data_IF_104847356310
#
_entry.id   IF_104847356310
#
_cell.length_a   1.000
_cell.length_b   1.000
_cell.length_c   1.000
_cell.angle_alpha   90.00
_cell.angle_beta   90.00
_cell.angle_gamma   90.00
#
_symmetry.space_group_name_H-M   'P 1'
#
loop_
_entity.id
_entity.type
_entity.pdbx_description
1 polymer ?
#
# COMPACT_ATOMS: atom_id res chain seq x y z
N UNK A 1 31.10 -56.83 -18.01
CA UNK A 1 30.26 -57.83 -16.89
C UNK A 1 30.07 -57.01 -15.81
N UNK A 2 28.92 -56.22 -15.61
CA UNK A 2 27.27 -56.84 -16.39
C UNK A 2 26.36 -55.38 -16.70
N UNK A 3 25.72 -55.74 -17.49
CA UNK A 3 24.65 -54.46 -17.59
C UNK A 3 23.54 -55.08 -16.44
N UNK A 4 22.46 -53.95 -16.71
CA UNK A 4 21.16 -53.72 -16.66
C UNK A 4 20.28 -52.58 -16.42
N UNK A 5 19.87 -51.44 -17.55
CA UNK A 5 18.73 -51.13 -17.51
C UNK A 5 17.40 -51.28 -16.61
N UNK A 6 16.27 -50.34 -16.63
CA UNK A 6 15.65 -50.26 -17.59
C UNK A 6 14.68 -48.98 -17.56
N UNK A 7 14.15 -48.09 -18.58
CA UNK A 7 12.62 -47.93 -19.02
C UNK A 7 12.54 -46.99 -18.11
N UNK A 8 11.76 -45.44 -18.54
CA UNK A 8 11.03 -45.19 -19.99
C UNK A 8 9.51 -45.16 -19.93
N UNK A 9 8.50 -44.35 -19.33
CA UNK A 9 7.00 -44.38 -19.65
C UNK A 9 6.63 -42.96 -19.68
N UNK A 10 5.40 -43.10 -20.86
CA UNK A 10 4.16 -41.51 -20.81
C UNK A 10 3.12 -42.36 -20.00
N UNK A 11 2.05 -41.42 -19.84
CA UNK A 11 0.98 -40.57 -20.73
C UNK A 11 0.18 -39.95 -19.96
N UNK A 12 -0.80 -39.07 -20.45
CA UNK A 12 -1.67 -38.45 -22.12
C UNK A 12 -1.45 -37.09 -22.32
N UNK A 13 -2.25 -36.66 -22.94
CA UNK A 13 -3.54 -35.30 -22.94
C UNK A 13 -4.66 -35.56 -22.75
N UNK A 14 -5.54 -34.33 -22.38
CA UNK A 14 -6.64 -34.39 -23.24
C UNK A 14 -7.08 -32.82 -23.14
N UNK A 15 -7.67 -32.77 -24.30
CA UNK A 15 -7.88 -31.59 -25.00
C UNK A 15 -9.61 -31.02 -24.85
N UNK A 16 -10.00 -30.07 -24.60
CA UNK A 16 -11.05 -29.24 -24.71
C UNK A 16 -12.03 -28.70 -24.09
N UNK A 17 -12.69 -27.41 -24.66
CA UNK A 17 -13.01 -26.72 -26.26
C UNK A 17 -13.90 -25.59 -25.96
N UNK A 18 -14.04 -24.72 -26.90
CA UNK A 18 -14.77 -23.28 -27.01
C UNK A 18 -16.15 -23.39 -26.48
N UNK A 19 -16.74 -22.79 -25.72
CA UNK A 19 -18.23 -21.86 -26.60
C UNK A 19 -18.28 -20.40 -25.82
N UNK A 20 -18.59 -18.93 -26.61
CA UNK A 20 -19.50 -17.97 -26.27
C UNK A 20 -20.54 -18.31 -27.60
N UNK A 21 -21.92 -17.26 -27.76
CA UNK A 21 -21.55 -15.79 -27.55
C UNK A 21 -22.75 -15.36 -26.49
N UNK A 22 -23.48 -14.41 -26.30
CA UNK A 22 -24.33 -13.85 -27.51
C UNK A 22 -24.99 -12.31 -26.97
N UNK A 23 -24.54 -11.13 -27.73
CA UNK A 23 -25.46 -10.53 -28.36
C UNK A 23 -26.98 -9.50 -27.17
N UNK A 24 -26.93 -8.57 -27.58
CA UNK A 24 -27.47 -7.19 -28.32
C UNK A 24 -29.00 -6.67 -27.10
N UNK A 25 -29.21 -5.34 -26.71
CA UNK A 25 -29.55 -4.35 -27.63
C UNK A 25 -29.68 -3.32 -26.71
N UNK A 26 -29.96 -1.85 -27.26
CA UNK A 26 -30.22 -0.88 -27.94
C UNK A 26 -32.04 -0.17 -28.28
N UNK A 27 -31.84 0.64 -27.51
CA UNK A 27 -32.53 1.79 -27.82
C UNK A 27 -32.39 2.90 -27.43
N UNK A 28 -32.09 4.09 -28.16
CA UNK A 28 -32.90 4.73 -29.14
C UNK A 28 -33.52 5.73 -28.49
N UNK A 29 -32.90 7.10 -28.37
CA UNK A 29 -34.16 8.12 -28.94
C UNK A 29 -34.97 8.72 -28.65
N UNK A 30 -34.96 10.20 -27.87
CA UNK A 30 -36.71 11.05 -28.05
C UNK A 30 -35.59 12.00 -27.60
N UNK A 31 -36.48 13.45 -28.23
CA UNK A 31 -36.63 15.35 -27.71
C UNK A 31 -37.28 15.77 -28.34
N UNK A 32 -37.49 17.06 -27.61
CA UNK A 32 -38.49 17.70 -27.86
C UNK A 32 -39.72 18.35 -26.70
N UNK A 33 -39.68 19.40 -26.62
CA UNK A 33 -40.65 20.51 -26.20
C UNK A 33 -41.55 20.95 -27.09
N UNK A 34 -43.21 21.64 -26.96
CA UNK A 34 -42.72 22.70 -27.16
C UNK A 34 -44.05 23.46 -25.92
N UNK A 35 -43.84 25.02 -25.65
CA UNK A 35 -44.85 26.07 -25.79
C UNK A 35 -45.64 26.11 -24.46
N UNK A 36 -45.77 27.28 -24.52
CA UNK A 36 -46.79 28.32 -22.81
C UNK A 36 -47.75 29.06 -23.57
N UNK A 37 -49.16 28.49 -23.42
CA UNK A 37 -50.12 30.22 -22.99
C UNK A 37 -50.61 29.34 -21.62
N UNK A 38 -51.16 30.84 -21.21
CA UNK A 38 -51.73 30.52 -19.70
C UNK A 38 -51.97 31.73 -19.07
N UNK A 39 -52.75 32.97 -19.11
CA UNK A 39 -53.06 33.74 -18.47
C UNK A 39 -53.01 33.94 -16.94
N UNK A 40 -52.21 35.06 -16.19
CA UNK A 40 -53.02 35.47 -15.15
C UNK A 40 -54.02 34.95 -13.63
N UNK A 41 -53.29 35.13 -12.23
CA UNK A 41 -54.42 36.56 -11.65
C UNK A 41 -53.72 36.83 -10.48
N UNK A 42 -54.10 37.78 -9.90
CA UNK A 42 -53.41 37.84 -8.25
C UNK A 42 -52.58 37.16 -7.03
N UNK A 43 -51.84 38.12 -6.97
CA UNK A 43 -51.61 38.71 -5.21
C UNK A 43 -52.31 37.19 -4.18
N UNK A 44 -51.28 36.87 -3.43
CA UNK A 44 -51.24 36.81 -1.98
C UNK A 44 -49.40 37.14 -1.58
N UNK A 45 -49.41 37.69 -0.61
CA UNK A 45 -48.20 37.78 0.41
C UNK A 45 -47.68 36.78 1.46
N UNK A 46 -46.65 35.84 0.86
CA UNK A 46 -46.05 35.11 1.94
C UNK A 46 -44.44 35.20 2.20
N UNK A 47 -44.06 35.77 3.40
CA UNK A 47 -42.36 35.54 3.19
C UNK A 47 -41.53 34.56 3.22
N UNK A 48 -41.09 34.15 1.99
CA UNK A 48 -40.63 32.78 2.16
C UNK A 48 -38.96 33.27 2.27
N UNK A 49 -38.47 32.74 3.31
CA UNK A 49 -37.03 32.61 3.82
C UNK A 49 -36.06 32.96 2.39
N UNK A 50 -35.30 33.70 2.23
CA UNK A 50 -33.93 32.81 1.60
C UNK A 50 -33.05 32.05 1.38
N UNK A 51 -33.43 31.04 1.25
CA UNK A 51 -32.29 29.81 1.10
C UNK A 51 -31.71 29.82 -0.38
N UNK A 52 -30.52 30.32 -0.67
CA UNK A 52 -29.96 30.86 -1.78
C UNK A 52 -29.43 29.19 -2.02
N UNK A 53 -30.00 28.11 -3.00
CA UNK A 53 -29.36 26.90 -3.69
C UNK A 53 -27.89 27.62 -3.90
N UNK A 54 -26.64 27.11 -3.07
CA UNK A 54 -25.47 26.39 -3.76
C UNK A 54 -25.64 25.74 -3.90
N UNK A 55 -25.33 24.78 -5.43
CA UNK A 55 -25.80 23.67 -5.78
C UNK A 55 -24.67 23.16 -6.56
N UNK A 56 -23.29 23.47 -5.87
CA UNK A 56 -21.57 23.13 -6.80
C UNK A 56 -20.68 22.41 -5.88
N UNK A 57 -20.81 21.10 -5.84
CA UNK A 57 -19.40 20.61 -5.63
C UNK A 57 -18.28 20.98 -4.70
N UNK A 58 -18.81 20.95 -3.86
CA UNK A 58 -18.37 21.76 -2.21
C UNK A 58 -17.36 20.53 -1.90
N UNK A 59 -17.79 18.90 -2.28
CA UNK A 59 -17.21 17.97 -2.09
C UNK A 59 -16.09 17.19 -3.09
N UNK A 60 -15.71 18.26 -3.89
CA UNK A 60 -14.62 17.57 -5.02
C UNK A 60 -13.46 18.47 -4.67
N UNK A 61 -13.48 19.87 -4.40
CA UNK A 61 -12.14 20.36 -4.18
C UNK A 61 -11.46 20.30 -3.17
N UNK A 62 -12.08 19.73 -2.03
CA UNK A 62 -11.60 19.06 -0.86
C UNK A 62 -10.75 18.16 -0.79
N UNK A 63 -10.89 17.19 -2.02
CA UNK A 63 -9.99 15.66 -2.08
C UNK A 63 -8.68 16.28 -3.15
N UNK A 64 -8.27 17.72 -3.36
CA UNK A 64 -7.04 17.70 -4.23
C UNK A 64 -6.21 18.69 -3.00
N UNK A 65 -6.64 19.28 -2.06
CA UNK A 65 -5.69 20.30 -1.46
C UNK A 65 -5.26 19.72 -0.34
N UNK A 66 -5.58 17.95 -0.35
CA UNK A 66 -4.78 16.89 0.74
C UNK A 66 -4.20 15.95 -0.21
N UNK A 67 -3.08 16.52 -0.85
CA UNK A 67 -2.39 15.72 -0.87
C UNK A 67 -1.66 15.37 0.81
N UNK A 68 -2.21 14.63 1.10
CA UNK A 68 -1.89 14.24 3.03
C UNK A 68 -0.49 13.50 2.77
N UNK A 69 0.61 14.28 2.98
CA UNK A 69 1.81 13.50 3.47
C UNK A 69 1.57 12.50 5.01
N UNK A 70 1.41 11.04 4.33
CA UNK A 70 0.90 10.30 5.15
C UNK A 70 1.96 10.38 6.01
N UNK A 71 1.39 10.20 7.37
CA UNK A 71 2.88 10.40 9.04
C UNK A 71 2.27 8.92 8.76
N UNK A 72 3.63 8.26 9.05
CA UNK A 72 3.68 6.73 9.22
C UNK A 72 3.26 6.69 10.56
N UNK A 73 2.23 5.26 10.98
CA UNK A 73 1.84 5.13 12.13
C UNK A 73 3.35 4.16 12.90
N UNK A 74 3.63 5.07 13.82
CA UNK A 74 4.52 4.42 15.08
C UNK A 74 4.14 3.39 16.20
N UNK A 75 4.66 1.96 16.11
CA UNK A 75 4.16 1.12 17.35
C UNK A 75 5.13 0.78 18.48
N UNK A 76 5.04 0.31 19.64
CA UNK A 76 5.85 -0.48 20.00
C UNK A 76 6.80 -1.22 19.98
N UNK A 77 7.69 -1.84 19.84
CA UNK A 77 8.30 -3.67 19.74
C UNK A 77 7.62 -4.67 19.94
N UNK A 78 6.19 -4.26 20.75
CA UNK A 78 5.91 -5.87 21.57
C UNK A 78 4.91 -5.66 20.69
N UNK A 79 3.76 -4.74 19.91
CA UNK A 79 2.77 -4.33 19.19
C UNK A 79 3.50 -4.54 17.90
N UNK A 80 4.77 -4.23 17.66
CA UNK A 80 5.41 -4.65 15.89
C UNK A 80 5.92 -6.63 16.02
N UNK A 81 5.45 -7.30 17.28
CA UNK A 81 5.82 -8.23 17.35
C UNK A 81 4.88 -9.21 16.87
N UNK A 82 3.42 -8.56 17.75
CA UNK A 82 2.36 -9.10 17.85
C UNK A 82 2.24 -9.33 15.94
N UNK A 83 2.11 -8.20 15.27
CA UNK A 83 1.86 -7.77 13.72
C UNK A 83 2.74 -8.83 13.16
N UNK A 84 4.18 -9.01 13.39
CA UNK A 84 4.82 -9.78 12.88
C UNK A 84 4.48 -11.58 12.59
N UNK A 85 3.59 -12.00 14.33
CA UNK A 85 3.27 -13.06 14.14
C UNK A 85 1.47 -13.31 13.37
N UNK A 86 1.06 -11.89 13.41
CA UNK A 86 -0.37 -12.40 12.50
C UNK A 86 0.05 -12.35 10.82
N UNK A 87 1.21 -11.83 10.41
CA UNK A 87 1.79 -12.65 9.06
C UNK A 87 2.24 -11.10 8.58
N UNK A 88 2.48 -10.05 8.88
CA UNK A 88 2.95 -8.82 8.39
C UNK A 88 4.04 -8.99 8.08
N UNK A 89 5.03 -7.85 7.32
CA UNK A 89 6.20 -8.74 6.57
C UNK A 89 7.51 -7.27 7.16
N UNK A 90 8.49 -7.82 8.00
CA UNK A 90 9.48 -7.21 8.31
C UNK A 90 10.36 -6.58 7.30
N UNK A 91 10.67 -5.18 7.44
CA UNK A 91 11.66 -4.41 6.08
C UNK A 91 12.47 -3.99 7.48
N UNK A 92 13.56 -4.41 7.51
CA UNK A 92 14.97 -3.75 8.07
C UNK A 92 15.89 -2.79 7.13
N UNK A 93 16.11 -1.69 7.93
CA UNK A 93 16.46 -0.40 6.63
C UNK A 93 17.55 -0.04 7.16
N UNK A 94 18.12 -0.81 8.35
CA UNK A 94 19.79 -0.65 9.06
C UNK A 94 20.50 -1.27 7.14
N UNK A 95 22.10 -0.96 7.85
CA UNK A 95 23.36 -1.65 6.49
C UNK A 95 23.12 -3.17 6.78
N UNK A 96 24.06 -3.83 5.93
CA UNK A 96 24.01 -5.31 6.45
C UNK A 96 24.49 -5.68 7.59
N UNK A 97 26.00 -4.60 7.64
CA UNK A 97 26.78 -4.96 9.00
C UNK A 97 25.95 -4.65 9.82
N UNK A 98 24.99 -3.99 10.43
CA UNK A 98 23.99 -3.76 11.44
C UNK A 98 23.19 -4.92 11.58
N UNK A 99 22.69 -5.32 10.28
CA UNK A 99 21.62 -6.46 10.48
C UNK A 99 22.29 -7.97 10.93
N UNK A 100 23.63 -8.13 10.54
CA UNK A 100 24.01 -8.99 10.54
C UNK A 100 24.56 -9.39 12.11
N UNK A 101 24.75 -8.56 12.89
CA UNK A 101 24.34 -8.37 14.13
C UNK A 101 23.42 -9.10 14.45
N UNK A 102 22.12 -9.50 14.25
CA UNK A 102 20.89 -9.69 14.58
C UNK A 102 19.68 -8.79 14.28
N UNK A 103 18.94 -9.33 14.02
CA UNK A 103 17.59 -8.95 13.60
C UNK A 103 16.35 -9.56 13.67
N UNK A 104 15.32 -9.08 13.35
CA UNK A 104 13.54 -9.65 13.75
C UNK A 104 13.55 -10.60 12.89
N UNK A 105 13.02 -11.79 13.24
CA UNK A 105 12.80 -13.10 12.34
C UNK A 105 12.01 -13.30 11.09
N UNK A 106 12.49 -13.62 9.78
CA UNK A 106 11.91 -13.59 8.84
C UNK A 106 12.01 -12.36 8.14
N UNK A 107 12.81 -10.73 8.54
CA UNK A 107 13.22 -10.46 8.41
C UNK A 107 13.75 -9.94 7.41
N UNK A 108 13.60 -8.73 6.28
CA UNK A 108 14.23 -8.25 5.19
C UNK A 108 14.94 -7.25 4.81
N UNK A 109 16.30 -7.16 4.86
CA UNK A 109 17.02 -6.40 4.88
C UNK A 109 17.05 -5.58 3.25
N UNK A 110 17.06 -3.93 3.45
CA UNK A 110 16.82 -3.17 2.40
C UNK A 110 17.52 -2.11 3.13
N UNK A 111 19.05 -1.79 2.86
CA UNK A 111 19.47 -0.71 3.01
C UNK A 111 18.76 0.78 2.57
N UNK A 112 18.36 2.06 3.90
CA UNK A 112 17.84 3.16 3.40
C UNK A 112 19.26 3.63 3.51
N UNK A 113 20.04 3.38 4.06
CA UNK A 113 21.52 4.70 4.06
C UNK A 113 22.52 3.63 4.02
N UNK A 114 23.56 3.82 3.14
CA UNK A 114 24.79 3.13 2.93
C UNK A 114 25.96 3.88 4.67
N UNK A 115 26.68 3.04 4.62
CA UNK A 115 28.12 3.61 5.39
C UNK A 115 29.05 3.99 4.37
N UNK A 116 29.73 5.36 4.36
CA UNK A 116 30.18 5.88 3.50
C UNK A 116 31.58 6.76 4.52
N UNK A 117 33.00 5.90 4.38
CA UNK A 117 33.72 6.72 4.96
C UNK A 117 33.39 6.74 6.71
N UNK A 118 32.98 8.27 7.29
CA UNK A 118 33.14 8.31 8.89
C UNK A 118 31.07 8.42 8.79
N UNK A 119 30.82 8.56 7.55
CA UNK A 119 29.31 9.18 7.60
C UNK A 119 28.03 8.13 6.93
N UNK A 120 27.06 8.60 6.67
CA UNK A 120 25.76 8.03 5.83
C UNK A 120 25.69 8.89 4.66
N UNK A 121 25.04 7.84 4.12
CA UNK A 121 24.46 8.52 2.24
C UNK A 121 23.08 7.82 1.99
N UNK A 122 22.17 8.48 2.09
CA UNK A 122 20.99 8.00 1.28
C UNK A 122 21.03 7.00 0.26
N UNK A 123 20.12 5.73 0.23
CA UNK A 123 20.40 4.69 -0.97
C UNK A 123 19.29 5.17 -1.83
N UNK A 124 19.69 5.45 -3.12
CA UNK A 124 19.55 6.13 -4.15
C UNK A 124 18.16 5.33 -4.88
N UNK A 125 18.39 3.53 -4.91
CA UNK A 125 17.83 2.75 -5.09
C UNK A 125 16.11 2.02 -4.38
N UNK A 126 16.66 2.55 -3.37
CA UNK A 126 15.68 1.93 -2.27
C UNK A 126 14.32 1.47 -2.06
N UNK A 127 13.53 2.31 -3.15
CA UNK A 127 11.79 2.04 -3.89
C UNK A 127 12.20 0.89 -4.42
N UNK A 128 12.73 0.85 -5.18
CA UNK A 128 13.28 0.31 -6.39
C UNK A 128 13.42 -1.09 -5.80
N UNK A 129 14.44 -1.21 -4.90
CA UNK A 129 14.92 -2.73 -4.12
C UNK A 129 14.04 -3.12 -3.60
N UNK A 130 13.32 -2.23 -2.86
CA UNK A 130 11.84 -2.44 -2.06
C UNK A 130 10.66 -3.11 -2.73
N UNK A 131 10.77 -2.20 -4.25
CA UNK A 131 9.53 -3.50 -4.88
C UNK A 131 9.77 -4.63 -5.49
N UNK A 132 11.43 -4.91 -5.27
CA UNK A 132 11.59 -6.79 -5.72
C UNK A 132 11.33 -7.78 -4.84
N UNK A 133 10.90 -6.81 -3.39
CA UNK A 133 10.38 -7.65 -2.72
C UNK A 133 9.19 -7.87 -2.03
N UNK A 134 8.35 -6.80 -2.21
CA UNK A 134 7.55 -5.95 -1.40
C UNK A 134 6.19 -5.42 -2.71
N UNK A 135 5.09 -5.65 -2.23
CA UNK A 135 4.01 -4.97 -3.01
C UNK A 135 3.05 -3.46 -2.48
N UNK A 136 2.47 -3.13 -3.04
CA UNK A 136 1.68 -1.78 -3.00
C UNK A 136 0.66 -2.31 -1.70
N UNK A 137 0.15 -3.27 -1.70
CA UNK A 137 -0.76 -3.61 -0.40
C UNK A 137 -0.13 -4.82 0.03
N UNK A 138 0.77 -5.36 0.41
CA UNK A 138 1.70 -5.83 1.74
C UNK A 138 1.49 -5.07 2.89
N UNK A 139 1.15 -5.69 4.07
CA UNK A 139 0.92 -4.69 5.55
C UNK A 139 2.92 -4.77 5.67
N UNK A 140 3.34 -3.77 5.40
CA UNK A 140 4.42 -3.64 5.86
C UNK A 140 4.93 -3.15 7.40
N UNK A 141 6.03 -3.85 8.20
CA UNK A 141 6.60 -3.20 9.60
C UNK A 141 7.94 -3.15 8.93
N UNK A 142 8.49 -1.58 8.94
CA UNK A 142 9.33 -0.90 8.91
C UNK A 142 10.36 -0.70 10.46
N UNK A 143 11.58 -1.74 10.41
CA UNK A 143 12.41 -0.91 11.50
C UNK A 143 13.95 -0.47 10.91
N UNK A 144 14.67 0.14 12.05
CA UNK A 144 15.77 0.29 11.81
C UNK A 144 16.55 0.36 13.45
N UNK A 145 17.72 0.55 13.84
CA UNK A 145 18.65 0.96 14.49
C UNK A 145 17.81 1.27 15.73
N UNK A 146 17.32 2.58 15.84
CA UNK A 146 16.37 3.27 16.74
C UNK A 146 15.21 4.10 16.28
N UNK A 147 14.34 3.72 15.18
CA UNK A 147 13.52 4.49 14.90
C UNK A 147 13.64 5.64 13.82
N UNK A 148 14.47 6.44 13.66
CA UNK A 148 14.96 7.95 13.12
C UNK A 148 14.86 7.30 11.29
N UNK A 149 15.34 6.03 11.08
CA UNK A 149 15.97 6.01 10.01
C UNK A 149 14.58 4.72 9.07
N UNK A 150 13.23 4.28 10.33
CA UNK A 150 12.94 3.69 9.36
C UNK A 150 11.47 4.39 9.27
N UNK A 151 11.18 5.63 10.07
CA UNK A 151 10.33 7.00 10.18
C UNK A 151 10.70 7.65 8.85
N UNK A 152 11.49 7.88 8.24
CA UNK A 152 12.11 7.93 6.79
C UNK A 152 11.52 7.42 5.93
N UNK A 153 12.22 6.34 5.89
CA UNK A 153 11.95 5.19 5.43
C UNK A 153 10.13 4.88 4.92
N UNK A 154 9.38 4.86 6.05
CA UNK A 154 8.39 4.15 5.93
C UNK A 154 7.25 5.66 5.28
N UNK A 155 7.74 7.06 5.66
CA UNK A 155 7.28 7.86 4.61
C UNK A 155 7.46 7.96 3.74
N UNK A 156 8.81 7.41 2.85
CA UNK A 156 9.11 7.40 1.53
C UNK A 156 7.96 6.15 0.73
N UNK A 157 8.00 5.34 1.78
CA UNK A 157 6.83 4.07 1.06
C UNK A 157 5.71 4.96 0.82
N UNK A 158 4.98 5.13 1.91
CA UNK A 158 3.81 5.92 1.52
C UNK A 158 3.04 6.36 0.73
N UNK A 159 4.67 7.33 0.27
CA UNK A 159 4.32 8.44 -0.64
C UNK A 159 4.43 7.93 -2.38
N UNK A 160 5.14 6.88 -2.23
CA UNK A 160 5.36 5.95 -3.14
C UNK A 160 4.26 5.22 -3.07
N UNK A 161 2.56 5.45 -2.65
CA UNK A 161 1.70 4.89 -2.77
C UNK A 161 1.80 3.23 -2.40
N UNK A 162 2.83 3.19 -1.36
CA UNK A 162 2.53 1.35 -0.37
C UNK A 162 1.88 1.78 0.65
N UNK A 163 0.46 1.02 0.98
CA UNK A 163 -1.03 1.61 1.44
C UNK A 163 -0.99 0.99 2.80
N UNK A 164 -0.13 0.26 3.32
CA UNK A 164 -0.25 -0.18 4.56
C UNK A 164 1.36 -0.38 5.46
N UNK A 165 1.61 0.72 6.48
CA UNK A 165 2.98 0.56 6.71
C UNK A 165 3.58 1.08 7.76
N UNK A 166 3.80 0.47 8.57
CA UNK A 166 4.04 0.57 10.10
C UNK A 166 5.20 0.70 10.39
N UNK A 167 5.76 1.95 10.99
CA UNK A 167 7.10 2.33 11.73
C UNK A 167 7.33 1.46 13.70
N UNK A 168 8.49 1.15 13.81
CA UNK A 168 8.56 0.21 14.60
C UNK A 168 9.30 1.79 15.59
N UNK A 169 8.69 1.89 16.81
CA UNK A 169 8.97 2.91 17.72
C UNK A 169 10.51 2.24 18.69
N UNK A 170 11.57 3.24 18.32
CA UNK A 170 13.02 2.50 19.08
C UNK A 170 13.27 1.52 18.40
N UNK A 171 13.14 1.05 17.39
CA UNK A 171 13.86 0.13 16.38
C UNK A 171 14.58 -1.57 17.16
N UNK A 172 15.47 -1.83 16.51
CA UNK A 172 16.26 -2.78 17.27
C UNK A 172 17.20 -2.52 18.60
N UNK A 173 17.12 -1.63 18.59
CA UNK A 173 16.95 -1.39 20.35
C UNK A 173 16.55 -1.54 21.43
N UNK A 174 15.61 -1.22 21.29
CA UNK A 174 14.25 -1.44 21.77
C UNK A 174 13.80 -3.08 21.48
N UNK A 175 13.93 -3.47 20.42
CA UNK A 175 13.84 -4.95 20.24
C UNK A 175 14.34 -6.24 20.65
N UNK A 176 15.79 -5.65 20.65
CA UNK A 176 17.27 -6.77 21.39
C UNK A 176 17.07 -6.42 23.01
N UNK A 177 16.21 -5.26 23.86
CA UNK A 177 16.62 -4.88 25.11
C UNK A 177 14.86 -5.13 25.50
N UNK A 178 14.33 -5.43 24.92
CA UNK A 178 13.04 -6.37 25.21
C UNK A 178 12.74 -7.92 25.31
N UNK A 179 14.07 -8.59 24.82
CA UNK A 179 14.42 -9.70 24.59
C UNK A 179 13.19 -10.86 23.91
N UNK A 180 12.78 -9.83 22.59
CA UNK A 180 12.24 -10.18 21.57
C UNK A 180 13.29 -11.39 20.85
N UNK A 181 12.27 -11.99 20.02
CA UNK A 181 13.17 -13.00 19.08
C UNK A 181 14.03 -12.25 17.92
N UNK A 182 15.14 -13.36 17.70
CA UNK A 182 16.57 -12.43 16.69
C UNK A 182 16.59 -13.60 16.08
N UNK A 183 17.09 -13.39 14.86
CA UNK A 183 17.75 -14.55 13.78
C UNK A 183 19.38 -13.39 13.40
N UNK A 184 20.09 -14.17 13.04
CA UNK A 184 21.52 -13.46 12.73
C UNK A 184 22.04 -14.03 11.75
#
# INVERSE_FOLDING_TARGET
MSSLTSSSSSIASSTSHLLLPNTNNLTSRGRLLPMITGSLQRRRRDSAISYKHWSTSRNAVLREELEATAVPTSVPVRVALELLQAGQRYLDVRTPEEYSVGHAPGAINIPYMYRVGSGMTRNPHFLAEVAIYFRKDDEIIVGCLSGKRSLMAAADLLASGYNYVTDIAGGYEAWSRNGLPMEF
#
